data_IF_017489006434
#
_entry.id   IF_017489006434
#
_cell.length_a   1.000
_cell.length_b   1.000
_cell.length_c   1.000
_cell.angle_alpha   90.00
_cell.angle_beta   90.00
_cell.angle_gamma   90.00
#
_symmetry.space_group_name_H-M   'P 1'
#
loop_
_entity.id
_entity.type
_entity.pdbx_description
1 polymer ?
#
# COMPACT_ATOMS: atom_id res chain seq x y z
N UNK A 1 0.35 -33.57 9.17
CA UNK A 1 -0.57 -33.42 10.10
C UNK A 1 -1.26 -35.22 9.45
N UNK A 2 -1.30 -35.69 10.09
CA UNK A 2 -1.94 -37.45 10.08
C UNK A 2 -3.16 -36.87 9.59
N UNK A 3 -3.43 -37.58 8.37
CA UNK A 3 -4.75 -37.41 7.93
C UNK A 3 -6.43 -38.14 8.62
N UNK A 4 -7.40 -37.64 8.37
CA UNK A 4 -8.34 -37.90 8.95
C UNK A 4 -8.50 -39.72 8.81
N UNK A 5 -8.16 -40.29 7.81
CA UNK A 5 -8.09 -41.92 7.59
C UNK A 5 -7.16 -42.48 8.66
N UNK A 6 -6.40 -41.75 8.53
CA UNK A 6 -4.84 -42.39 9.80
C UNK A 6 -5.75 -42.38 11.01
N UNK A 7 -6.52 -40.98 11.70
CA UNK A 7 -7.22 -40.72 12.61
C UNK A 7 -7.83 -41.66 12.96
N UNK A 8 -8.79 -42.68 12.40
CA UNK A 8 -9.70 -43.19 12.11
C UNK A 8 -9.40 -43.98 12.18
N UNK A 9 -8.38 -44.89 11.82
CA UNK A 9 -7.39 -46.11 11.80
C UNK A 9 -6.65 -46.45 13.56
N UNK A 10 -6.15 -45.49 13.76
CA UNK A 10 -5.78 -44.77 15.03
C UNK A 10 -6.79 -44.90 16.56
N UNK A 11 -7.72 -44.51 15.85
CA UNK A 11 -9.34 -44.70 16.94
C UNK A 11 -9.78 -46.22 17.01
N UNK A 12 -9.51 -47.09 15.59
CA UNK A 12 -10.40 -48.47 15.74
C UNK A 12 -9.14 -49.13 16.28
N UNK A 13 -7.66 -48.82 16.01
CA UNK A 13 -6.62 -49.61 17.39
C UNK A 13 -6.88 -49.52 18.60
N UNK A 14 -7.40 -48.39 18.71
CA UNK A 14 -7.91 -48.20 20.08
C UNK A 14 -8.54 -48.94 20.71
N UNK A 15 -10.05 -48.96 19.84
CA UNK A 15 -11.00 -49.93 20.22
C UNK A 15 -10.96 -51.23 20.46
N UNK A 16 -9.85 -51.64 19.28
CA UNK A 16 -9.57 -53.07 18.95
C UNK A 16 -8.61 -53.50 20.22
N UNK A 17 -7.98 -52.98 21.17
CA UNK A 17 -6.76 -52.65 22.24
C UNK A 17 -7.64 -52.64 23.39
N UNK A 18 -8.89 -52.77 23.64
CA UNK A 18 -10.40 -52.58 24.79
C UNK A 18 -9.67 -51.69 25.51
N UNK A 19 -9.69 -49.89 24.44
CA UNK A 19 -8.99 -49.00 24.98
C UNK A 19 -8.17 -49.09 25.85
N UNK A 20 -7.13 -49.44 25.33
CA UNK A 20 -5.59 -49.57 26.15
C UNK A 20 -5.07 -48.98 25.45
N UNK A 21 -4.35 -47.89 25.94
CA UNK A 21 -3.45 -46.67 24.93
C UNK A 21 -1.94 -47.87 24.69
N UNK A 22 -1.27 -48.38 25.71
CA UNK A 22 0.02 -48.68 25.05
C UNK A 22 -0.37 -50.19 23.82
N UNK A 23 -1.25 -51.08 24.16
CA UNK A 23 -1.73 -51.72 23.74
C UNK A 23 -1.99 -51.56 22.00
N UNK A 24 -3.03 -50.30 21.75
CA UNK A 24 -3.21 -49.61 20.57
C UNK A 24 -2.24 -49.28 19.97
N UNK A 25 -1.27 -48.76 20.64
CA UNK A 25 0.30 -48.67 20.19
C UNK A 25 0.79 -49.79 19.31
N UNK A 26 0.94 -50.90 20.03
CA UNK A 26 1.72 -52.03 19.55
C UNK A 26 0.58 -52.70 18.30
N UNK A 27 -0.47 -52.77 18.72
CA UNK A 27 -1.40 -52.85 17.39
C UNK A 27 -1.47 -52.13 15.74
N UNK A 28 -1.58 -51.01 16.14
CA UNK A 28 -1.16 -50.00 15.30
C UNK A 28 0.14 -49.92 14.60
N UNK A 29 1.35 -49.93 14.90
CA UNK A 29 2.99 -50.46 14.31
C UNK A 29 2.39 -52.03 13.54
N UNK A 30 2.08 -52.59 14.54
CA UNK A 30 2.34 -54.06 13.54
C UNK A 30 1.25 -53.37 12.22
N UNK A 31 0.14 -53.29 12.36
CA UNK A 31 -0.70 -52.70 11.38
C UNK A 31 -0.19 -51.80 10.11
N UNK A 32 0.10 -50.85 10.00
CA UNK A 32 0.85 -49.53 9.65
C UNK A 32 2.41 -49.42 10.04
N UNK A 33 3.39 -50.32 9.56
CA UNK A 33 4.82 -49.94 10.11
C UNK A 33 5.43 -48.73 9.20
N UNK A 34 5.09 -48.40 8.18
CA UNK A 34 5.26 -47.37 7.50
C UNK A 34 4.83 -46.10 8.27
N UNK A 35 3.71 -46.03 8.97
CA UNK A 35 3.38 -44.63 9.17
C UNK A 35 4.05 -44.06 10.19
N UNK A 36 3.97 -43.02 11.16
CA UNK A 36 4.17 -41.68 11.95
C UNK A 36 3.41 -43.19 13.10
N UNK A 37 4.28 -43.37 14.10
CA UNK A 37 3.91 -44.09 15.46
C UNK A 37 3.65 -42.72 16.30
N UNK A 38 2.22 -42.25 16.96
CA UNK A 38 1.65 -41.63 17.80
C UNK A 38 1.86 -42.28 19.26
N UNK A 39 2.19 -41.56 20.81
CA UNK A 39 2.22 -41.92 21.82
C UNK A 39 0.91 -42.36 22.38
N UNK A 40 1.17 -43.24 23.08
CA UNK A 40 -0.15 -44.17 23.61
C UNK A 40 -1.30 -43.44 24.08
N UNK A 41 -0.15 -42.24 25.05
CA UNK A 41 -1.67 -41.26 25.29
C UNK A 41 -2.49 -40.34 24.35
N UNK A 42 -2.34 -40.32 22.97
CA UNK A 42 -2.75 -39.98 22.09
C UNK A 42 -4.21 -40.44 21.34
N UNK A 43 -3.71 -42.04 21.64
CA UNK A 43 -5.26 -42.69 21.01
C UNK A 43 -6.14 -42.89 22.34
N UNK A 44 -6.07 -42.58 23.20
CA UNK A 44 -6.62 -41.86 24.32
C UNK A 44 -7.80 -40.87 23.91
N UNK A 45 -6.89 -39.57 23.85
CA UNK A 45 -7.01 -38.33 23.53
C UNK A 45 -7.76 -37.96 22.57
N UNK A 46 -7.74 -38.90 21.01
CA UNK A 46 -8.48 -39.29 20.10
C UNK A 46 -9.47 -39.52 20.21
N UNK A 47 -9.87 -40.68 20.89
CA UNK A 47 -11.47 -41.50 21.23
C UNK A 47 -12.29 -40.05 22.08
N UNK A 48 -11.20 -39.59 23.25
CA UNK A 48 -11.99 -38.47 24.24
C UNK A 48 -12.68 -37.73 23.31
N UNK A 49 -11.48 -36.84 22.16
CA UNK A 49 -11.81 -35.90 21.36
C UNK A 49 -13.60 -36.16 20.32
N UNK A 50 -13.30 -37.43 19.71
CA UNK A 50 -14.33 -37.81 19.13
C UNK A 50 -15.98 -38.13 19.69
N UNK A 51 -15.89 -38.27 21.14
CA UNK A 51 -16.93 -38.56 21.78
C UNK A 51 -17.45 -37.46 22.39
N UNK A 52 -16.78 -36.49 22.57
CA UNK A 52 -16.64 -35.23 23.58
C UNK A 52 -17.25 -34.16 22.18
N UNK A 53 -16.64 -34.34 21.04
CA UNK A 53 -16.60 -32.97 20.38
C UNK A 53 -17.43 -33.36 18.49
N UNK A 54 -17.50 -34.68 18.33
CA UNK A 54 -17.66 -35.29 17.35
C UNK A 54 -17.03 -35.57 16.13
N UNK A 55 -15.71 -35.01 16.30
CA UNK A 55 -14.59 -34.43 14.89
C UNK A 55 -13.02 -34.56 15.76
N UNK A 56 -12.75 -35.06 14.54
CA UNK A 56 -11.18 -34.78 15.05
C UNK A 56 -10.17 -34.10 14.94
N UNK A 57 -11.14 -33.00 14.36
CA UNK A 57 -10.19 -31.77 14.88
C UNK A 57 -9.85 -31.29 16.31
N UNK A 58 -8.92 -30.17 16.34
CA UNK A 58 -8.66 -29.79 17.26
C UNK A 58 -10.08 -28.84 17.34
N UNK A 59 -10.66 -28.73 18.42
CA UNK A 59 -11.22 -27.02 18.59
C UNK A 59 -10.40 -25.72 18.54
N UNK A 60 -10.33 -25.16 17.42
CA UNK A 60 -9.49 -23.64 17.96
C UNK A 60 -10.00 -23.71 19.04
N UNK A 61 -9.37 -23.02 19.62
CA UNK A 61 -9.14 -22.15 21.01
C UNK A 61 -9.44 -20.91 20.47
N UNK A 62 -10.42 -20.23 20.33
CA UNK A 62 -10.83 -18.95 19.93
C UNK A 62 -10.56 -18.01 21.11
N UNK A 63 -8.55 -17.60 20.47
CA UNK A 63 -8.17 -16.70 21.39
C UNK A 63 -8.66 -15.52 22.00
N UNK A 64 -9.69 -15.27 22.95
CA UNK A 64 -10.54 -14.36 23.33
C UNK A 64 -9.76 -12.33 23.36
N UNK A 65 -10.08 -11.43 22.39
CA UNK A 65 -9.45 -10.99 22.53
C UNK A 65 -9.35 -10.01 23.30
N UNK A 66 -8.29 -9.68 24.24
CA UNK A 66 -8.22 -9.26 25.80
C UNK A 66 -7.78 -7.39 25.55
N UNK A 67 -7.29 -7.56 24.86
CA UNK A 67 -6.78 -6.20 24.56
C UNK A 67 -7.06 -5.52 23.45
N UNK A 68 -8.36 -5.83 23.15
CA UNK A 68 -8.68 -4.90 21.81
C UNK A 68 -10.23 -5.02 22.01
N UNK A 69 -11.41 -4.68 22.67
CA UNK A 69 -12.44 -4.61 23.12
C UNK A 69 -13.24 -3.77 22.17
N UNK A 70 -14.06 -4.37 21.58
CA UNK A 70 -15.15 -3.84 20.76
C UNK A 70 -15.59 -1.87 20.94
N UNK A 71 -15.24 -1.64 22.20
CA UNK A 71 -15.42 -0.65 22.83
C UNK A 71 -14.01 0.39 22.10
N UNK A 72 -13.29 -0.29 22.32
CA UNK A 72 -12.02 0.20 22.19
C UNK A 72 -11.53 0.32 20.26
N UNK A 73 -12.04 -0.49 20.04
CA UNK A 73 -12.10 -0.42 18.36
C UNK A 73 -12.93 0.83 17.95
N UNK A 74 -14.36 1.17 18.44
CA UNK A 74 -15.25 2.23 18.21
C UNK A 74 -14.47 3.44 18.53
N UNK A 75 -13.88 3.70 19.58
CA UNK A 75 -12.94 4.83 20.17
C UNK A 75 -12.06 4.96 19.61
N UNK A 76 -11.34 4.19 18.85
CA UNK A 76 -10.40 4.73 17.60
C UNK A 76 -10.89 4.91 16.21
N UNK A 77 -11.92 4.37 15.83
CA UNK A 77 -12.21 4.79 14.42
C UNK A 77 -13.06 5.92 14.44
N UNK A 78 -13.90 6.02 15.27
CA UNK A 78 -14.10 7.89 15.99
C UNK A 78 -13.47 8.82 16.25
N UNK A 79 -12.51 8.41 16.89
CA UNK A 79 -11.06 9.52 16.39
C UNK A 79 -10.72 9.88 15.46
N UNK A 80 -10.24 8.72 14.42
CA UNK A 80 -10.04 8.78 12.96
C UNK A 80 -11.27 9.70 11.98
N UNK A 81 -12.42 8.95 11.90
CA UNK A 81 -13.49 9.44 11.35
C UNK A 81 -13.40 11.41 12.09
N UNK A 82 -13.53 11.86 13.00
CA UNK A 82 -12.99 13.04 13.27
C UNK A 82 -12.21 14.01 13.16
N UNK A 83 -11.06 13.43 12.81
CA UNK A 83 -9.97 14.13 12.41
C UNK A 83 -9.10 12.72 11.54
N UNK A 84 -9.17 12.41 10.16
CA UNK A 84 -8.37 11.94 9.37
C UNK A 84 -7.06 11.72 9.34
N UNK A 85 -6.31 13.02 9.38
CA UNK A 85 -5.08 13.45 9.44
C UNK A 85 -3.98 12.95 10.80
N UNK A 86 -4.71 12.55 11.82
CA UNK A 86 -4.03 11.83 12.89
C UNK A 86 -3.36 10.78 12.87
N UNK A 87 -2.09 11.10 13.69
CA UNK A 87 -0.86 9.87 13.69
C UNK A 87 -1.47 8.83 14.49
N UNK A 88 -1.53 7.48 13.88
CA UNK A 88 -1.67 6.45 15.15
C UNK A 88 -1.50 6.63 16.48
N UNK A 89 -0.21 6.96 16.71
CA UNK A 89 0.83 7.38 17.86
C UNK A 89 -0.48 8.34 18.56
N UNK A 90 -1.03 9.62 17.93
CA UNK A 90 -2.09 10.53 18.23
C UNK A 90 -2.92 9.74 18.93
N UNK A 91 -3.28 9.19 17.97
CA UNK A 91 -4.99 8.23 18.61
C UNK A 91 -4.68 7.08 19.65
N UNK A 92 -3.48 6.80 19.36
CA UNK A 92 -3.11 5.82 20.65
C UNK A 92 -2.70 6.34 22.47
N UNK A 93 -2.61 7.47 21.84
CA UNK A 93 -2.32 8.29 23.12
C UNK A 93 -3.69 8.77 23.58
N UNK A 94 -4.68 9.27 22.66
CA UNK A 94 -5.91 9.56 23.11
C UNK A 94 -6.46 8.73 24.00
N UNK A 95 -6.64 7.03 22.90
CA UNK A 95 -7.63 6.22 23.45
C UNK A 95 -6.95 5.95 24.69
N UNK A 96 -5.44 5.51 24.86
CA UNK A 96 -5.09 4.92 26.23
C UNK A 96 -4.45 3.51 25.66
N UNK A 97 -4.64 2.66 24.31
CA UNK A 97 -3.62 1.99 23.77
C UNK A 97 -2.48 2.02 23.25
N UNK A 98 -2.03 0.69 23.11
CA UNK A 98 -0.61 1.27 22.17
C UNK A 98 -0.76 0.98 20.90
N UNK A 99 0.33 2.05 20.19
CA UNK A 99 -0.09 1.88 18.93
C UNK A 99 0.28 0.94 17.92
N UNK A 100 1.19 0.23 18.67
CA UNK A 100 0.39 -1.11 17.82
C UNK A 100 -0.49 -2.00 17.64
N UNK A 101 -1.52 -1.60 18.43
CA UNK A 101 -3.24 -2.12 18.85
C UNK A 101 -3.90 -1.10 17.39
N UNK A 102 -3.86 0.18 17.45
CA UNK A 102 -4.30 1.13 16.68
C UNK A 102 -3.47 0.74 15.14
N UNK A 103 -3.07 0.43 15.11
CA UNK A 103 -2.53 -0.07 13.58
C UNK A 103 -2.97 -1.86 12.99
N UNK A 104 -2.94 -2.48 13.83
CA UNK A 104 -3.45 -3.65 14.00
C UNK A 104 -5.79 -3.52 13.48
N UNK A 105 -5.88 -2.60 14.19
CA UNK A 105 -7.29 -2.06 14.04
C UNK A 105 -7.56 -1.36 13.21
N UNK A 106 -6.87 -0.30 12.11
CA UNK A 106 -6.65 0.27 10.99
C UNK A 106 -6.63 -1.20 9.74
N UNK A 107 -5.55 -1.69 10.28
CA UNK A 107 -5.59 -3.29 8.98
C UNK A 107 -6.76 -4.09 8.86
N UNK A 108 -7.53 -4.54 9.83
CA UNK A 108 -8.53 -5.11 10.25
C UNK A 108 -9.49 -4.96 9.55
N UNK A 109 -9.80 -3.22 9.54
CA UNK A 109 -10.83 -2.14 9.05
C UNK A 109 -10.71 -1.83 7.95
N UNK A 110 -9.47 -2.26 6.94
CA UNK A 110 -8.98 -2.03 5.54
C UNK A 110 -8.87 -0.43 5.65
N UNK A 111 -7.99 0.38 6.86
CA UNK A 111 -7.84 1.40 6.58
C UNK A 111 -6.20 1.47 6.47
N UNK A 112 -6.32 2.29 5.12
CA UNK A 112 -4.56 2.61 4.85
C UNK A 112 -4.12 3.95 4.14
N UNK A 113 -3.07 3.93 4.99
CA UNK A 113 -2.40 5.81 4.86
C UNK A 113 -2.11 6.20 3.85
N UNK A 114 -3.01 7.19 3.15
CA UNK A 114 -2.95 7.49 1.72
C UNK A 114 -1.84 8.77 1.65
N UNK A 115 -1.16 9.18 0.87
CA UNK A 115 -0.30 9.79 0.40
C UNK A 115 -1.12 10.84 0.06
N UNK A 116 -1.04 12.57 0.20
CA UNK A 116 -1.66 13.64 -0.07
C UNK A 116 -0.92 14.11 -1.19
N UNK A 117 -1.28 14.01 -2.36
CA UNK A 117 -0.70 15.15 -3.39
C UNK A 117 -1.02 16.00 -2.79
N UNK A 118 0.09 16.77 -3.23
CA UNK A 118 0.79 18.22 -3.49
C UNK A 118 0.31 18.73 -4.94
N UNK A 119 -1.47 19.72 -4.44
CA UNK A 119 -2.07 19.91 -5.60
C UNK A 119 -1.40 21.30 -5.89
N UNK A 120 -1.32 22.25 -6.67
CA UNK A 120 -1.27 23.97 -6.68
C UNK A 120 -2.82 24.58 -5.97
N UNK A 121 -2.52 25.30 -4.79
CA UNK A 121 -4.05 25.90 -4.47
C UNK A 121 -4.59 26.48 -5.27
N UNK A 122 -5.86 25.87 -5.81
CA UNK A 122 -6.87 26.55 -7.26
C UNK A 122 -7.89 27.52 -6.38
N UNK A 123 -7.86 28.56 -6.77
CA UNK A 123 -8.66 29.68 -5.75
C UNK A 123 -10.46 29.18 -6.15
N UNK A 124 -11.35 29.79 -4.98
CA UNK A 124 -12.44 29.36 -6.14
C UNK A 124 -12.97 29.90 -7.07
N UNK A 125 -12.43 30.87 -7.51
CA UNK A 125 -12.78 31.92 -8.94
C UNK A 125 -11.93 31.16 -10.20
N UNK A 126 -11.36 30.21 -10.03
CA UNK A 126 -10.66 28.90 -11.05
C UNK A 126 -11.32 27.94 -11.54
N UNK A 127 -12.54 27.32 -10.48
CA UNK A 127 -13.39 26.40 -10.61
C UNK A 127 -14.11 26.66 -11.94
N UNK A 128 -14.85 27.92 -11.98
CA UNK A 128 -15.94 27.80 -13.21
C UNK A 128 -14.94 28.10 -14.96
N UNK A 129 -13.97 28.59 -14.83
CA UNK A 129 -13.33 28.87 -15.70
C UNK A 129 -12.66 27.90 -16.81
N UNK A 130 -12.46 26.74 -15.48
CA UNK A 130 -12.08 25.30 -16.16
C UNK A 130 -12.92 24.29 -16.31
N UNK A 131 -14.31 24.66 -15.91
CA UNK A 131 -15.35 23.39 -16.06
C UNK A 131 -15.93 23.88 -17.57
N UNK A 132 -15.80 25.39 -17.77
CA UNK A 132 -16.29 25.82 -18.76
C UNK A 132 -15.46 25.54 -20.15
N UNK A 133 -13.95 25.54 -19.72
CA UNK A 133 -12.98 24.96 -20.89
C UNK A 133 -12.99 23.84 -21.35
N UNK A 134 -13.25 22.67 -20.28
CA UNK A 134 -13.49 21.50 -20.19
C UNK A 134 -14.35 21.18 -20.90
N UNK A 135 -15.63 21.40 -20.75
CA UNK A 135 -17.15 21.04 -21.55
C UNK A 135 -16.86 21.81 -23.00
N UNK A 136 -16.51 23.21 -23.04
CA UNK A 136 -15.82 23.27 -24.82
C UNK A 136 -15.22 22.86 -25.54
N UNK A 137 -14.13 22.09 -24.66
CA UNK A 137 -13.19 21.44 -25.63
C UNK A 137 -13.66 19.92 -26.32
N UNK A 138 -14.30 19.28 -24.86
CA UNK A 138 -15.20 17.97 -24.62
C UNK A 138 -16.31 17.95 -26.01
N UNK A 139 -17.03 19.43 -26.16
CA UNK A 139 -17.45 19.83 -27.45
C UNK A 139 -16.94 19.77 -29.29
N UNK A 140 -16.20 20.09 -28.80
CA UNK A 140 -15.11 20.56 -30.08
C UNK A 140 -14.66 19.49 -30.33
N UNK A 141 -14.41 18.19 -29.33
CA UNK A 141 -13.81 17.08 -30.12
C UNK A 141 -14.90 15.90 -29.98
N UNK A 142 -16.09 16.04 -29.87
CA UNK A 142 -17.32 15.64 -30.63
C UNK A 142 -18.11 15.97 -31.81
N UNK A 143 -17.40 17.29 -32.01
CA UNK A 143 -18.17 17.73 -33.61
C UNK A 143 -16.67 17.34 -34.32
N UNK A 144 -15.77 17.48 -34.05
CA UNK A 144 -14.27 16.85 -34.53
C UNK A 144 -13.18 15.95 -34.32
N UNK A 145 -13.51 14.80 -34.54
CA UNK A 145 -12.72 13.36 -33.46
C UNK A 145 -11.11 13.89 -33.90
N UNK A 146 -10.69 14.51 -34.98
CA UNK A 146 -9.23 14.81 -35.02
C UNK A 146 -8.93 16.17 -34.70
N UNK A 147 -9.79 16.78 -33.57
CA UNK A 147 -9.63 18.05 -32.99
C UNK A 147 -8.02 18.01 -32.21
N UNK A 148 -8.21 17.31 -31.24
CA UNK A 148 -7.23 17.06 -30.68
C UNK A 148 -5.45 16.84 -30.97
N UNK A 149 -5.04 16.21 -32.41
CA UNK A 149 -4.04 16.12 -32.93
C UNK A 149 -4.19 17.40 -33.95
N UNK A 150 -5.38 18.50 -34.11
CA UNK A 150 -5.06 19.55 -34.57
C UNK A 150 -4.32 20.84 -33.51
N UNK A 151 -4.28 20.65 -32.70
CA UNK A 151 -3.76 21.30 -31.36
C UNK A 151 -2.22 21.30 -30.80
N UNK A 152 -1.50 22.40 -30.94
CA UNK A 152 -0.61 22.74 -30.39
C UNK A 152 -0.67 23.13 -28.81
N UNK A 153 -0.30 21.56 -27.80
CA UNK A 153 -0.13 22.17 -26.53
C UNK A 153 1.50 22.35 -26.63
N UNK A 154 2.02 23.73 -25.71
CA UNK A 154 3.25 23.90 -25.48
C UNK A 154 3.35 24.19 -23.72
N UNK A 155 4.48 23.90 -23.33
CA UNK A 155 5.11 24.44 -22.12
C UNK A 155 6.37 25.00 -21.94
N UNK A 156 6.80 25.70 -21.11
CA UNK A 156 8.37 25.86 -20.51
C UNK A 156 8.32 25.05 -19.25
N UNK A 157 9.41 24.40 -19.26
CA UNK A 157 10.22 23.78 -18.14
C UNK A 157 11.36 24.66 -18.30
N UNK A 158 11.85 24.93 -16.85
CA UNK A 158 13.09 25.36 -16.30
C UNK A 158 14.07 24.53 -15.01
N UNK A 159 14.92 24.46 -15.98
CA UNK A 159 15.96 23.06 -15.35
C UNK A 159 17.12 24.09 -14.65
N UNK A 160 17.53 23.96 -13.44
CA UNK A 160 18.81 24.38 -12.32
C UNK A 160 19.57 23.10 -12.26
N UNK A 161 20.86 23.63 -11.92
CA UNK A 161 21.78 22.80 -11.55
C UNK A 161 21.56 21.88 -10.56
N UNK A 162 20.64 22.32 -9.64
CA UNK A 162 19.41 21.23 -8.56
C UNK A 162 18.62 20.41 -8.55
N UNK A 163 18.65 20.37 -10.33
CA UNK A 163 17.40 19.15 -11.29
C UNK A 163 16.21 18.92 -9.51
N UNK A 164 16.14 17.92 -10.12
CA UNK A 164 14.46 17.58 -9.29
C UNK A 164 15.10 16.58 -8.28
N UNK A 165 15.65 16.92 -6.83
CA UNK A 165 15.49 16.15 -5.80
C UNK A 165 14.43 15.26 -5.23
N UNK A 166 14.43 13.99 -5.42
CA UNK A 166 13.83 13.71 -4.42
C UNK A 166 14.38 12.86 -3.16
N UNK A 167 14.13 13.30 -2.03
CA UNK A 167 14.50 13.39 -0.93
C UNK A 167 14.28 12.12 -0.21
N UNK A 168 13.07 11.76 -1.00
CA UNK A 168 12.81 10.06 -0.44
C UNK A 168 13.60 8.92 -0.97
N UNK A 169 14.36 9.13 -1.81
CA UNK A 169 15.00 8.33 -2.44
C UNK A 169 16.98 8.40 -1.81
N UNK A 170 16.83 9.47 -1.32
CA UNK A 170 18.85 10.04 -1.18
C UNK A 170 18.51 9.20 0.52
N UNK A 171 19.20 7.57 0.19
CA UNK A 171 19.51 7.02 1.43
C UNK A 171 20.85 6.89 1.54
N UNK A 172 21.26 6.62 2.51
CA UNK A 172 22.72 6.27 2.74
C UNK A 172 22.34 4.86 3.75
N UNK A 173 22.63 3.88 3.31
CA UNK A 173 22.98 2.42 4.07
C UNK A 173 24.41 1.98 5.03
N UNK A 174 24.31 2.89 6.21
CA UNK A 174 25.28 2.52 6.84
C UNK A 174 24.84 1.90 8.83
N UNK A 175 25.66 1.61 9.19
CA UNK A 175 25.77 0.54 10.55
C UNK A 175 25.63 2.01 11.62
N UNK A 176 26.25 3.24 11.19
CA UNK A 176 26.70 4.10 12.32
C UNK A 176 26.46 5.62 11.50
N UNK A 177 25.74 6.43 12.70
CA UNK A 177 25.33 7.81 11.78
C UNK A 177 26.79 8.21 11.25
N UNK A 178 26.93 8.13 9.63
CA UNK A 178 27.59 9.03 9.19
C UNK A 178 27.83 10.86 9.33
N UNK A 179 26.85 11.31 9.52
CA UNK A 179 26.87 12.86 9.80
C UNK A 179 26.86 13.42 8.25
N UNK A 180 25.78 12.24 7.18
CA UNK A 180 26.03 13.29 5.58
C UNK A 180 25.76 14.26 5.54
N UNK A 181 26.41 15.25 5.04
CA UNK A 181 26.53 16.83 4.87
C UNK A 181 26.42 16.98 3.66
N UNK A 182 25.22 16.89 2.97
CA UNK A 182 25.18 17.85 1.75
C UNK A 182 25.37 19.26 1.68
N UNK A 183 26.22 19.45 0.92
CA UNK A 183 26.12 21.16 0.50
C UNK A 183 24.82 21.58 0.20
N UNK A 184 24.45 22.11 0.07
CA UNK A 184 22.87 22.93 -0.45
C UNK A 184 23.72 24.65 -0.81
N UNK A 185 23.68 24.46 -1.97
CA UNK A 185 23.68 25.82 -3.03
C UNK A 185 25.19 26.03 -3.29
N UNK A 186 25.90 25.28 -4.63
CA UNK A 186 27.20 25.71 -5.29
C UNK A 186 27.20 27.10 -5.53
N UNK A 187 28.07 28.02 -5.43
CA UNK A 187 28.30 30.13 -5.57
C UNK A 187 27.75 29.98 -6.71
N UNK A 188 27.49 29.43 -7.99
CA UNK A 188 27.37 29.43 -9.45
C UNK A 188 26.15 28.97 -9.26
N UNK A 189 25.06 29.71 -10.09
CA UNK A 189 23.97 29.11 -10.29
C UNK A 189 23.44 29.62 -11.89
N UNK A 190 23.24 28.08 -12.71
CA UNK A 190 22.54 28.26 -13.98
C UNK A 190 21.13 27.68 -13.82
N UNK A 191 20.40 28.78 -14.80
CA UNK A 191 19.37 28.17 -15.22
C UNK A 191 18.85 27.90 -16.28
N UNK A 192 18.56 26.87 -17.12
CA UNK A 192 17.80 26.83 -18.54
C UNK A 192 16.67 27.01 -19.21
N UNK A 193 15.79 28.07 -19.34
CA UNK A 193 14.59 27.40 -19.90
C UNK A 193 14.18 26.78 -21.44
N UNK A 194 13.58 25.63 -20.97
CA UNK A 194 13.72 24.69 -22.41
C UNK A 194 11.76 24.74 -22.67
N UNK A 195 11.76 25.17 -23.94
CA UNK A 195 9.99 24.86 -24.51
C UNK A 195 10.25 23.61 -25.22
N UNK A 196 8.84 23.18 -25.60
CA UNK A 196 8.92 21.89 -26.50
C UNK A 196 7.06 22.39 -26.14
N UNK A 197 6.82 21.94 -27.46
CA UNK A 197 5.47 21.78 -28.01
C UNK A 197 5.27 20.43 -28.81
N UNK A 198 4.02 19.65 -28.53
CA UNK A 198 3.87 18.65 -28.78
C UNK A 198 2.34 18.55 -30.02
N UNK A 199 2.21 18.42 -30.97
CA UNK A 199 0.91 18.57 -31.60
C UNK A 199 0.43 17.05 -32.11
N UNK A 200 -0.51 16.35 -32.18
CA UNK A 200 -0.88 15.32 -31.99
C UNK A 200 0.17 14.18 -31.50
N UNK A 201 0.94 13.25 -32.63
CA UNK A 201 2.20 12.23 -32.31
C UNK A 201 3.64 13.12 -32.34
N UNK A 202 3.62 14.26 -32.66
CA UNK A 202 4.64 15.16 -33.03
C UNK A 202 5.14 16.09 -31.74
N UNK A 203 6.24 15.88 -31.41
CA UNK A 203 7.33 17.05 -30.51
C UNK A 203 8.08 17.69 -31.05
N UNK A 204 7.52 19.32 -31.58
CA UNK A 204 8.20 20.72 -31.72
C UNK A 204 8.59 21.31 -30.85
N UNK A 205 10.85 21.41 -31.35
CA UNK A 205 11.29 21.61 -29.90
C UNK A 205 12.30 20.51 -29.95
N UNK A 206 13.41 20.23 -28.88
CA UNK A 206 13.45 21.57 -27.74
C UNK A 206 13.73 23.09 -28.12
N UNK A 207 13.16 23.70 -28.01
CA UNK A 207 14.30 25.18 -28.20
C UNK A 207 14.46 26.29 -26.75
N UNK A 208 15.76 26.22 -26.86
CA UNK A 208 16.17 27.10 -25.70
C UNK A 208 16.36 28.64 -25.69
N UNK A 209 15.84 28.70 -24.44
CA UNK A 209 15.30 30.29 -24.60
C UNK A 209 16.84 30.94 -23.83
N UNK A 210 17.01 32.44 -23.89
CA UNK A 210 17.58 32.85 -22.91
C UNK A 210 17.22 32.64 -21.77
N UNK A 211 18.42 32.96 -21.04
CA UNK A 211 18.27 33.00 -19.43
C UNK A 211 17.43 33.88 -19.01
N UNK A 212 17.14 35.05 -19.47
CA UNK A 212 15.74 35.60 -19.44
C UNK A 212 14.90 35.96 -20.14
N UNK A 213 13.49 35.46 -20.13
CA UNK A 213 12.50 35.44 -21.09
C UNK A 213 11.91 36.56 -20.84
N UNK A 214 11.69 37.61 -22.12
CA UNK A 214 10.64 38.75 -22.50
C UNK A 214 9.63 38.31 -23.15
N UNK A 215 8.36 38.89 -23.39
CA UNK A 215 7.45 38.98 -24.01
C UNK A 215 8.04 39.03 -25.59
N UNK A 216 9.13 39.83 -25.32
CA UNK A 216 9.42 40.17 -26.76
C UNK A 216 10.03 39.06 -27.40
N UNK A 217 11.44 38.37 -26.45
CA UNK A 217 11.99 37.19 -26.64
C UNK A 217 10.93 35.87 -27.32
N UNK A 218 9.78 36.07 -26.34
CA UNK A 218 9.13 34.96 -26.61
C UNK A 218 8.13 35.13 -28.08
N UNK A 219 7.53 36.14 -28.40
CA UNK A 219 6.97 36.89 -29.55
C UNK A 219 7.66 36.81 -30.74
N UNK A 220 9.26 37.02 -30.90
CA UNK A 220 10.05 36.72 -31.88
C UNK A 220 10.00 35.07 -32.17
N UNK A 221 10.40 33.95 -31.03
CA UNK A 221 10.29 32.87 -31.13
C UNK A 221 9.08 32.34 -32.08
N UNK A 222 7.92 32.92 -31.68
CA UNK A 222 6.37 32.32 -32.28
C UNK A 222 6.34 32.86 -33.68
N UNK A 223 7.06 34.11 -34.05
CA UNK A 223 6.81 34.65 -35.50
C UNK A 223 8.23 33.94 -36.68
N UNK A 224 9.19 33.72 -35.99
CA UNK A 224 10.33 33.40 -36.83
C UNK A 224 11.10 31.99 -36.44
N UNK A 225 10.40 31.48 -35.48
CA UNK A 225 11.39 30.31 -35.39
C UNK A 225 10.26 29.47 -35.34
N UNK A 226 9.25 29.23 -34.26
CA UNK A 226 8.17 28.18 -34.73
C UNK A 226 7.93 27.81 -35.73
N UNK A 227 8.07 26.55 -36.24
CA UNK A 227 8.06 26.19 -37.91
C UNK A 227 6.36 26.24 -38.22
#
# INVERSE_FOLDING_TARGET
MDTNAELADMHLAYGAANCSGPAAQRLYVERYPMRRIPSHNFFARLHQRLAETGSFERSDMVRVRTARTPAVEQNVLQHVERNPRTSTRSVANSVGVSHCSVWRIFREQDMHPFHVQRVQTQQPEDYAPRVAFAEWYLGKCATNPLFPDEVLFSDEASFTREGIFNTHNDHIWVVENPHAIRRRAAQIRFSVNVWAGIMGDHLIGPYLFPCRLTGLNYLLFLQQVLP
#
